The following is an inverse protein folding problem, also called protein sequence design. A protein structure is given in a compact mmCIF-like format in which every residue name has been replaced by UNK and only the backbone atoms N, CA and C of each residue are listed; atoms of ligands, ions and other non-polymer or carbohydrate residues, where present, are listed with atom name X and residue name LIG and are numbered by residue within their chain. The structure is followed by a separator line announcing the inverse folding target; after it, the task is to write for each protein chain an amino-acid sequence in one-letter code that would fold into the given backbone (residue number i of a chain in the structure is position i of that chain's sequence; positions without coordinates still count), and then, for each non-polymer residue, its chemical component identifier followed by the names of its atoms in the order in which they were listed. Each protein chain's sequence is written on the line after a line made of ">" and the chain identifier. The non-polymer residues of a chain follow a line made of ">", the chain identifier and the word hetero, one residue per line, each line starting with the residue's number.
data_IF_237918185680
#
_entry.id   IF_237918185680
#
_cell.length_a   1.000
_cell.length_b   1.000
_cell.length_c   1.000
_cell.angle_alpha   90.00
_cell.angle_beta   90.00
_cell.angle_gamma   90.00
#
_symmetry.space_group_name_H-M   'P 1'
#
loop_
_entity.id
_entity.type
_entity.pdbx_description
1 polymer ?
#
# COMPACT_ATOMS: atom_id res chain seq x y z
N UNK A 1 9.33 16.28 16.89
CA UNK A 1 8.52 16.00 15.49
C UNK A 1 9.26 16.03 14.38
N UNK A 2 9.61 15.05 13.56
CA UNK A 2 9.76 15.07 12.74
C UNK A 2 9.36 14.60 11.46
N UNK A 3 8.86 14.76 10.16
CA UNK A 3 8.10 14.64 8.93
C UNK A 3 9.47 13.68 8.60
N UNK A 4 8.71 12.03 8.26
CA UNK A 4 10.05 11.50 7.55
C UNK A 4 8.33 11.35 5.99
N UNK A 5 8.23 11.85 5.51
CA UNK A 5 7.90 11.78 4.07
C UNK A 5 8.79 11.44 3.62
N UNK A 6 9.39 10.47 3.13
CA UNK A 6 10.00 9.52 2.22
C UNK A 6 8.99 9.26 0.15
N UNK A 7 8.88 10.49 -0.07
CA UNK A 7 8.73 10.44 -1.24
C UNK A 7 9.29 9.86 -2.14
N UNK A 8 8.76 8.57 -3.07
CA UNK A 8 9.59 7.64 -4.09
C UNK A 8 10.17 8.75 -5.14
N UNK A 9 10.84 9.58 -5.37
CA UNK A 9 11.04 11.11 -5.73
C UNK A 9 12.69 10.89 -5.28
N UNK A 10 12.97 10.66 -4.24
CA UNK A 10 14.56 10.22 -3.56
C UNK A 10 15.07 9.00 -3.55
N UNK A 11 14.18 7.90 -4.03
CA UNK A 11 14.61 7.05 -4.06
C UNK A 11 14.79 6.22 -5.63
N UNK A 12 15.36 7.22 -6.62
CA UNK A 12 16.08 7.42 -7.74
C UNK A 12 17.37 7.24 -7.51
N UNK A 13 18.00 7.78 -7.07
CA UNK A 13 19.41 7.87 -6.47
C UNK A 13 20.07 6.77 -5.86
N UNK A 14 19.31 5.79 -5.30
CA UNK A 14 19.67 5.00 -3.84
C UNK A 14 19.44 3.69 -3.74
N UNK A 15 18.38 3.42 -5.08
CA UNK A 15 17.84 1.99 -5.36
C UNK A 15 18.33 1.68 -6.61
N UNK A 16 19.14 1.18 -7.16
CA UNK A 16 18.56 0.47 -8.68
C UNK A 16 17.88 -0.87 -9.03
N UNK A 17 17.44 -0.48 -7.54
CA UNK A 17 16.35 -1.84 -7.88
C UNK A 17 14.78 -1.71 -8.62
N UNK A 18 14.65 -0.11 -8.22
CA UNK A 18 13.02 0.54 -8.81
C UNK A 18 13.16 0.02 -10.68
N UNK A 19 14.18 0.02 -11.35
CA UNK A 19 14.13 0.12 -12.44
C UNK A 19 14.93 -1.48 -13.14
N UNK A 20 13.72 -2.47 -13.86
CA UNK A 20 14.05 -3.54 -13.97
C UNK A 20 13.41 -4.35 -13.10
N UNK A 21 11.98 -4.80 -12.76
CA UNK A 21 11.76 -5.94 -11.87
C UNK A 21 12.61 -7.06 -12.51
N UNK A 22 13.57 -7.43 -12.10
CA UNK A 22 14.13 -8.59 -11.92
C UNK A 22 12.42 -9.84 -11.24
N UNK A 23 12.50 -10.88 -11.45
CA UNK A 23 11.05 -11.42 -10.94
C UNK A 23 11.02 -11.65 -9.58
N UNK A 24 10.47 -10.42 -9.12
CA UNK A 24 9.96 -10.06 -7.72
C UNK A 24 10.00 -11.98 -6.82
N UNK A 25 11.52 -11.53 -6.47
CA UNK A 25 12.17 -12.83 -5.63
C UNK A 25 10.80 -13.37 -4.56
N UNK A 26 10.09 -14.47 -4.78
CA UNK A 26 8.92 -14.09 -3.68
C UNK A 26 9.89 -14.72 -2.25
N UNK A 27 10.97 -14.82 -2.36
CA UNK A 27 11.91 -15.31 -0.93
C UNK A 27 11.82 -13.67 -0.96
N UNK A 28 11.93 -12.68 -1.27
CA UNK A 28 12.12 -11.64 -0.31
C UNK A 28 11.31 -10.36 -0.81
N UNK A 29 9.97 -10.45 -1.45
CA UNK A 29 8.60 -9.89 -1.46
C UNK A 29 7.68 -10.44 -0.38
N UNK A 30 7.17 -9.43 0.42
CA UNK A 30 6.03 -10.11 0.76
C UNK A 30 4.62 -9.56 -0.27
N UNK A 31 4.12 -10.62 -0.46
CA UNK A 31 3.13 -10.61 -1.74
C UNK A 31 1.56 -10.44 -0.73
N UNK A 32 1.41 -10.74 0.85
CA UNK A 32 0.90 -9.81 1.66
C UNK A 32 0.76 -8.32 1.26
N UNK A 33 1.60 -7.37 1.43
CA UNK A 33 2.18 -6.00 1.50
C UNK A 33 2.19 -5.87 0.10
N UNK A 34 2.31 -6.46 -1.03
CA UNK A 34 2.63 -5.85 -2.28
C UNK A 34 1.81 -5.63 -3.19
N UNK A 35 1.03 -4.47 -3.58
CA UNK A 35 0.34 -4.30 -4.75
C UNK A 35 -0.30 -3.04 -5.05
N UNK A 36 -1.00 -2.63 -6.34
CA UNK A 36 -1.62 -1.77 -6.85
C UNK A 36 -2.74 -1.54 -5.85
N UNK A 37 -2.80 -0.47 -5.22
CA UNK A 37 -3.53 0.20 -4.46
C UNK A 37 -5.05 0.65 -4.68
N UNK A 38 -4.28 1.64 -6.24
CA UNK A 38 -5.15 3.00 -6.66
C UNK A 38 -4.80 3.27 -8.25
N UNK A 39 -6.03 3.40 -9.12
CA UNK A 39 -5.75 4.13 -10.34
C UNK A 39 -5.42 5.26 -10.76
N UNK A 40 -5.01 6.53 -10.95
CA UNK A 40 -5.19 7.33 -11.41
C UNK A 40 -5.00 8.03 -12.88
N UNK A 41 -5.76 7.93 -13.97
CA UNK A 41 -4.77 8.61 -15.18
C UNK A 41 -4.16 7.08 -15.98
N UNK A 42 -2.58 7.68 -16.12
CA UNK A 42 -1.87 6.57 -16.40
C UNK A 42 -0.90 6.66 -15.21
N UNK A 43 -0.82 6.46 -14.13
CA UNK A 43 -0.82 6.28 -12.64
C UNK A 43 -1.07 5.36 -11.77
N UNK A 44 -0.32 4.47 -11.11
CA UNK A 44 -0.67 3.59 -9.72
C UNK A 44 -0.24 3.83 -9.20
N UNK A 45 -1.21 3.71 -7.88
CA UNK A 45 -0.50 4.11 -5.84
C UNK A 45 0.01 2.53 -6.01
N UNK A 46 1.09 2.28 -5.58
CA UNK A 46 2.04 1.20 -5.09
C UNK A 46 2.04 1.01 -3.93
N UNK A 47 1.71 -0.08 -2.97
CA UNK A 47 2.84 -0.21 -1.97
C UNK A 47 3.60 -1.84 -2.09
N UNK A 48 4.40 -1.40 -1.62
CA UNK A 48 6.04 -2.58 -1.63
C UNK A 48 6.50 -2.76 -0.18
N UNK A 49 6.03 -4.05 0.29
CA UNK A 49 7.59 -4.63 1.41
C UNK A 49 8.56 -4.98 1.10
N UNK A 50 9.45 -3.82 1.54
CA UNK A 50 10.99 -4.25 1.29
C UNK A 50 11.58 -5.17 2.70
N UNK A 51 12.18 -6.23 2.29
CA UNK A 51 12.94 -6.77 3.45
C UNK A 51 14.59 -6.02 3.71
N UNK A 52 14.71 -5.34 4.70
CA UNK A 52 16.20 -4.92 4.59
C UNK A 52 17.13 -5.87 5.01
N UNK A 53 18.50 -5.96 4.30
CA UNK A 53 19.15 -6.99 3.98
C UNK A 53 19.84 -6.76 5.44
N UNK A 54 20.14 -7.64 6.19
CA UNK A 54 21.26 -8.07 7.79
C UNK A 54 20.28 -7.33 8.91
N UNK A 55 19.02 -8.18 8.82
CA UNK A 55 18.54 -8.08 10.45
C UNK A 55 17.45 -7.28 10.26
N UNK A 56 17.68 -6.01 9.39
CA UNK A 56 17.40 -4.60 9.77
C UNK A 56 15.69 -4.26 10.09
N UNK A 57 14.71 -5.27 9.58
CA UNK A 57 13.34 -5.21 9.44
C UNK A 57 12.76 -5.10 8.31
N UNK A 58 11.68 -4.46 8.12
CA UNK A 58 10.94 -4.39 6.81
C UNK A 58 10.74 -3.19 7.10
N UNK A 59 10.72 -2.62 5.91
CA UNK A 59 9.96 -1.16 5.19
C UNK A 59 8.82 -1.39 4.08
N UNK A 60 7.66 -0.66 4.49
CA UNK A 60 7.13 -0.38 3.35
C UNK A 60 7.32 1.06 2.34
N UNK A 61 7.60 0.99 1.36
CA UNK A 61 7.76 1.94 0.07
C UNK A 61 5.88 2.09 -0.32
N UNK A 62 5.82 3.49 -0.88
CA UNK A 62 4.48 3.40 -1.53
C UNK A 62 4.55 4.74 -2.26
N UNK A 63 3.45 5.24 -3.35
CA UNK A 63 3.31 6.12 -3.74
C UNK A 63 2.74 5.69 -5.50
N UNK A 64 2.95 6.73 -6.46
CA UNK A 64 2.35 6.80 -7.61
C UNK A 64 3.94 6.33 -8.48
N UNK A 65 3.64 5.46 -9.45
CA UNK A 65 4.30 4.83 -10.34
C UNK A 65 3.76 4.90 -11.98
N UNK A 66 4.17 5.69 -12.98
CA UNK A 66 3.70 5.97 -13.89
C UNK A 66 3.60 4.11 -14.74
N UNK A 67 2.72 4.01 -15.87
CA UNK A 67 2.06 2.68 -16.30
C UNK A 67 2.97 1.74 -16.48
N UNK A 68 4.20 2.14 -17.16
CA UNK A 68 5.59 1.59 -18.01
C UNK A 68 6.58 1.45 -16.99
N UNK A 69 6.21 1.95 -15.80
CA UNK A 69 7.05 1.15 -14.58
C UNK A 69 6.35 0.52 -14.07
N UNK A 70 4.91 0.08 -14.08
CA UNK A 70 4.49 -0.80 -13.23
C UNK A 70 4.59 -2.59 -13.98
N UNK A 71 4.85 -3.38 -13.16
CA UNK A 71 5.50 -4.56 -13.52
C UNK A 71 4.25 -5.49 -14.28
N UNK A 72 4.53 -6.37 -14.76
CA UNK A 72 3.06 -7.40 -15.68
C UNK A 72 2.84 -8.03 -14.83
N UNK A 73 2.87 -8.74 -13.31
CA UNK A 73 2.36 -9.30 -12.14
C UNK A 73 1.23 -8.40 -11.66
N UNK A 74 1.86 -7.12 -11.12
CA UNK A 74 0.95 -6.41 -10.33
C UNK A 74 -0.24 -5.71 -11.32
N UNK A 75 -0.04 -5.98 -12.61
CA UNK A 75 -0.83 -4.93 -13.27
C UNK A 75 -2.00 -6.28 -13.76
N UNK A 76 -1.46 -7.75 -13.89
CA UNK A 76 -2.30 -8.52 -13.72
C UNK A 76 -2.83 -9.57 -12.56
N UNK A 77 -2.45 -8.69 -11.63
CA UNK A 77 -2.98 -8.81 -10.20
C UNK A 77 -3.76 -7.83 -10.05
N UNK A 78 -4.27 -6.71 -10.16
CA UNK A 78 -4.99 -5.23 -10.32
C UNK A 78 -5.83 -5.54 -11.35
N UNK A 79 -5.73 -6.08 -12.66
CA UNK A 79 -6.57 -6.37 -13.74
C UNK A 79 -7.81 -7.99 -13.62
N UNK A 80 -7.65 -8.17 -11.96
CA UNK A 80 -8.39 -9.61 -12.03
C UNK A 80 -9.32 -9.19 -10.99
N UNK A 81 -9.14 -7.78 -10.14
CA UNK A 81 -10.01 -7.17 -9.15
C UNK A 81 -11.03 -6.73 -9.53
N UNK A 82 -12.50 -6.99 -8.53
CA UNK A 82 -13.31 -6.03 -8.51
C UNK A 82 -13.01 -4.46 -8.35
N UNK A 83 -13.11 -3.81 -9.05
CA UNK A 83 -13.00 -1.99 -8.74
C UNK A 83 -14.20 -1.27 -9.80
N UNK A 84 -13.98 -0.23 -8.72
CA UNK A 84 -14.82 0.86 -8.66
C UNK A 84 -14.40 2.26 -8.93
N UNK A 85 -15.17 2.91 -10.10
CA UNK A 85 -14.33 4.25 -10.82
C UNK A 85 -14.93 5.16 -9.44
N UNK A 86 -14.31 6.36 -9.08
CA UNK A 86 -14.62 7.35 -8.25
C UNK A 86 -14.44 8.35 -8.83
N UNK A 87 -15.92 8.69 -9.73
CA UNK A 87 -15.95 10.27 -10.55
C UNK A 87 -14.59 10.22 -11.43
N UNK A 88 -14.28 11.39 -11.70
CA UNK A 88 -12.90 11.76 -12.07
C UNK A 88 -11.86 11.62 -11.26
N UNK A 89 -11.42 11.19 -10.04
CA UNK A 89 -10.72 10.95 -9.06
C UNK A 89 -9.67 10.20 -9.02
N UNK A 90 -10.72 8.71 -9.80
CA UNK A 90 -9.78 7.83 -10.21
C UNK A 90 -10.52 6.52 -9.85
N UNK A 91 -9.90 4.97 -9.94
CA UNK A 91 -10.69 3.66 -9.43
C UNK A 91 -9.75 3.28 -8.56
N UNK A 92 -10.33 2.32 -7.63
CA UNK A 92 -10.05 1.43 -6.85
C UNK A 92 -10.60 0.30 -6.51
N UNK A 93 -10.06 -0.38 -5.93
CA UNK A 93 -10.76 -1.66 -5.40
C UNK A 93 -10.96 -1.59 -4.21
N UNK A 94 -12.77 -1.62 -4.30
CA UNK A 94 -13.57 -1.34 -3.16
C UNK A 94 -13.70 -2.18 -1.96
N UNK A 95 -13.89 -4.16 -2.26
CA UNK A 95 -14.20 -5.19 -1.50
C UNK A 95 -12.82 -6.03 -1.65
N UNK A 96 -12.78 -6.97 -0.56
CA UNK A 96 -12.08 -7.86 -0.20
C UNK A 96 -12.79 -9.01 -1.33
N UNK A 97 -12.15 -9.08 -2.32
CA UNK A 97 -13.23 -10.45 -3.31
C UNK A 97 -11.84 -11.79 -3.30
N UNK A 98 -13.02 -12.66 -3.33
CA UNK A 98 -11.88 -13.67 -3.86
C UNK A 98 -10.71 -14.42 -3.89
N UNK A 99 -10.25 -15.70 -4.16
CA UNK A 99 -9.15 -16.22 -3.84
C UNK A 99 -8.02 -15.84 -2.59
N UNK A 100 -7.74 -14.90 -3.02
CA UNK A 100 -6.33 -13.79 -2.38
C UNK A 100 -6.34 -13.56 -0.79
N UNK A 101 -8.12 -13.87 -0.17
CA UNK A 101 -8.59 -13.30 1.02
C UNK A 101 -7.27 -13.83 2.01
N UNK A 102 -6.87 -15.09 1.61
CA UNK A 102 -5.87 -15.49 2.90
C UNK A 102 -4.12 -15.09 2.49
N UNK A 103 -3.81 -15.06 1.28
CA UNK A 103 -2.35 -14.66 1.41
C UNK A 103 -2.12 -12.75 0.81
N UNK A 104 -3.16 -12.56 0.80
CA UNK A 104 -3.20 -10.99 -0.04
C UNK A 104 -4.44 -10.54 1.35
N UNK A 105 -4.38 -10.84 2.72
CA UNK A 105 -5.54 -9.91 3.33
C UNK A 105 -5.08 -8.57 3.80
N UNK A 106 -3.60 -8.22 3.89
CA UNK A 106 -3.05 -6.88 4.45
C UNK A 106 -3.14 -5.87 2.95
N UNK A 107 -2.77 -6.32 2.06
CA UNK A 107 -3.12 -5.52 0.61
C UNK A 107 -4.52 -4.99 0.51
N UNK A 108 -5.90 -6.35 0.36
CA UNK A 108 -6.89 -6.03 0.11
C UNK A 108 -7.40 -5.03 1.42
N UNK A 109 -6.91 -4.86 2.37
CA UNK A 109 -7.32 -3.80 3.83
C UNK A 109 -7.01 -2.54 3.36
N UNK A 110 -5.75 -2.16 2.73
CA UNK A 110 -5.11 -1.12 2.32
C UNK A 110 -5.51 -0.60 1.22
N UNK A 111 -6.15 -1.14 0.51
CA UNK A 111 -7.04 -1.47 -0.95
C UNK A 111 -8.82 -0.40 -0.67
N UNK A 112 -8.90 -1.31 0.09
CA UNK A 112 -10.81 -0.95 1.29
C UNK A 112 -10.12 0.38 1.83
N UNK A 113 -8.91 0.46 2.38
CA UNK A 113 -8.95 2.18 3.24
C UNK A 113 -8.46 2.96 1.90
N UNK A 114 -7.96 3.11 1.45
CA UNK A 114 -7.80 3.32 -0.12
C UNK A 114 -8.15 3.92 -0.50
N UNK A 115 -9.96 3.21 -1.15
CA UNK A 115 -10.87 3.43 -1.69
C UNK A 115 -11.80 4.74 -0.89
N UNK A 116 -11.79 4.42 0.62
CA UNK A 116 -12.65 5.62 1.86
C UNK A 116 -12.02 6.76 1.53
N UNK A 117 -10.45 6.58 1.53
CA UNK A 117 -9.69 7.96 1.64
C UNK A 117 -9.91 8.68 -0.19
N UNK A 118 -10.00 8.32 -1.43
CA UNK A 118 -10.40 8.61 -2.61
C UNK A 118 -11.60 9.31 -2.70
N UNK A 119 -12.86 8.52 -1.51
CA UNK A 119 -13.71 9.11 -1.66
C UNK A 119 -13.70 10.56 -0.93
N UNK A 120 -13.25 10.40 0.49
CA UNK A 120 -12.90 11.53 0.98
C UNK A 120 -11.82 12.88 0.03
N UNK A 121 -11.38 12.32 -0.58
CA UNK A 121 -10.66 13.47 -1.64
C UNK A 121 -11.63 14.01 -2.85
N UNK A 122 -12.69 12.67 -3.48
CA UNK A 122 -13.58 13.47 -4.33
C UNK A 122 -14.75 14.52 -3.97
N UNK A 123 -15.34 14.55 -1.95
CA UNK A 123 -15.59 15.06 -1.48
C UNK A 123 -15.46 16.34 -1.37
N UNK A 124 -13.54 16.47 -0.90
CA UNK A 124 -13.04 17.57 -0.70
C UNK A 124 -13.30 18.86 -2.01
N UNK A 125 -12.58 17.71 -3.16
CA UNK A 125 -12.94 18.49 -4.08
C UNK A 125 -13.99 19.52 -4.85
N UNK A 126 -15.34 18.32 -4.72
CA UNK A 126 -16.75 18.90 -4.92
C UNK A 126 -16.87 20.08 -4.42
N UNK A 127 -16.41 20.19 -2.73
CA UNK A 127 -16.41 21.55 -1.94
C UNK A 127 -15.98 22.31 -2.17
N UNK A 128 -14.48 22.46 -2.93
CA UNK A 128 -13.91 23.43 -3.49
C UNK A 128 -14.31 24.01 -5.21
N UNK A 129 -14.55 23.05 -5.68
CA UNK A 129 -15.38 23.38 -6.80
C UNK A 129 -17.31 24.57 -6.81
N UNK A 130 -17.78 23.72 -5.64
CA UNK A 130 -18.95 24.66 -5.20
C UNK A 130 -18.80 25.95 -5.11
N UNK A 131 -17.41 26.59 -4.26
CA UNK A 131 -16.85 27.25 -4.42
C UNK A 131 -16.64 27.88 -5.29
N UNK A 132 -16.53 27.51 -6.36
CA UNK A 132 -16.38 28.04 -7.26
C UNK A 132 -14.84 28.11 -7.95
N UNK A 133 -13.70 27.42 -7.34
CA UNK A 133 -12.42 27.07 -7.40
C UNK A 133 -12.15 25.87 -8.02
N UNK A 134 -11.39 25.53 -9.01
CA UNK A 134 -11.32 24.64 -9.86
C UNK A 134 -9.96 24.13 -9.42
N UNK A 135 -10.12 22.48 -9.20
CA UNK A 135 -9.24 21.50 -8.94
C UNK A 135 -8.38 21.06 -9.96
N UNK A 136 -6.92 21.48 -10.14
CA UNK A 136 -6.03 21.12 -11.11
C UNK A 136 -6.03 19.57 -10.93
N UNK A 137 -5.64 18.27 -12.19
CA UNK A 137 -5.22 17.39 -12.42
C UNK A 137 -3.85 17.09 -10.92
N UNK A 138 -2.78 18.14 -11.20
CA UNK A 138 -1.75 18.18 -9.96
C UNK A 138 -2.01 17.92 -8.75
N UNK A 139 -2.84 18.85 -8.48
CA UNK A 139 -3.47 18.88 -6.60
C UNK A 139 -4.28 18.14 -6.76
N UNK A 140 -5.28 17.42 -7.53
CA UNK A 140 -6.07 16.37 -6.86
C UNK A 140 -4.89 15.23 -7.17
N UNK A 141 -3.90 14.76 -7.62
CA UNK A 141 -2.99 13.56 -7.48
C UNK A 141 -2.22 14.12 -6.53
N UNK A 142 -1.95 15.13 -6.08
CA UNK A 142 -1.20 15.23 -4.81
C UNK A 142 -2.01 14.98 -2.97
N UNK A 143 -2.86 15.73 -2.99
CA UNK A 143 -3.80 14.94 -2.56
C UNK A 143 -4.71 13.27 -2.19
N UNK A 144 -4.45 12.81 -3.54
CA UNK A 144 -4.53 11.61 -3.12
C UNK A 144 -3.61 10.90 -2.87
N UNK A 145 -2.22 11.51 -3.44
CA UNK A 145 -1.15 10.70 -2.92
C UNK A 145 -0.51 10.81 -1.00
N UNK A 146 -0.82 11.99 -0.63
CA UNK A 146 -1.49 12.27 0.62
C UNK A 146 -2.38 11.22 1.32
N UNK A 147 -3.55 11.24 1.35
CA UNK A 147 -4.29 10.47 1.57
C UNK A 147 -4.35 9.13 1.79
N UNK A 148 -4.40 8.20 0.17
CA UNK A 148 -3.61 6.83 -0.29
C UNK A 148 -2.50 6.40 0.77
N UNK A 149 -1.46 7.24 0.83
CA UNK A 149 -0.03 7.05 1.94
C UNK A 149 -0.29 7.42 3.46
N UNK A 150 -1.33 7.83 4.05
CA UNK A 150 -2.20 8.11 4.97
C UNK A 150 -2.53 6.93 5.59
N UNK A 151 -3.74 6.22 4.10
CA UNK A 151 -4.41 5.34 4.40
C UNK A 151 -3.75 3.98 4.62
N UNK A 152 -2.83 3.73 3.47
CA UNK A 152 -1.89 2.28 3.65
C UNK A 152 -0.82 2.51 4.76
N UNK A 153 -0.22 3.10 5.49
CA UNK A 153 0.32 3.53 6.53
C UNK A 153 -0.36 3.21 7.95
N UNK A 154 -1.26 3.49 7.27
CA UNK A 154 -2.42 3.83 8.99
C UNK A 154 -2.79 1.85 9.08
N UNK A 155 -3.33 0.55 8.02
CA UNK A 155 -3.24 -0.57 8.02
C UNK A 155 -2.05 -0.96 8.31
N UNK A 156 -1.05 -0.90 7.74
CA UNK A 156 0.53 -1.68 8.25
C UNK A 156 0.93 -1.23 9.28
N UNK A 157 0.69 -0.19 10.10
CA UNK A 157 1.17 0.36 11.78
C UNK A 157 0.21 -0.55 12.12
N UNK A 158 -1.07 -0.57 12.09
CA UNK A 158 -1.79 -1.57 12.97
C UNK A 158 -1.58 -2.96 12.74
N UNK A 159 -1.16 -3.70 11.31
CA UNK A 159 -0.95 -5.27 11.59
C UNK A 159 0.72 -5.17 11.86
N UNK A 160 1.31 -4.64 11.51
CA UNK A 160 2.86 -4.57 12.50
C UNK A 160 2.54 -4.70 14.09
N UNK A 161 1.83 -4.03 14.87
CA UNK A 161 1.70 -3.84 15.93
C UNK A 161 1.01 -5.91 16.49
N UNK A 162 -0.38 -6.18 16.09
CA UNK A 162 -0.71 -7.09 16.19
C UNK A 162 0.16 -8.60 15.88
N UNK A 163 1.21 -8.35 14.62
CA UNK A 163 2.11 -8.90 14.36
C UNK A 163 3.14 -9.20 15.57
N UNK A 164 3.51 -8.60 16.17
CA UNK A 164 4.23 -8.00 17.15
C UNK A 164 3.77 -8.62 18.43
N UNK A 165 2.33 -8.81 18.90
CA UNK A 165 1.58 -8.94 19.76
C UNK A 165 1.45 -10.54 19.97
N UNK A 166 1.15 -11.04 18.84
CA UNK A 166 1.28 -12.25 18.54
C UNK A 166 2.31 -13.09 18.65
N UNK A 167 3.60 -12.40 18.11
CA UNK A 167 5.08 -13.12 18.59
C UNK A 167 5.29 -13.07 20.20
N UNK A 168 4.98 -11.82 20.76
CA UNK A 168 5.07 -12.12 22.61
C UNK A 168 4.19 -13.08 22.91
N UNK A 169 3.06 -12.99 22.65
CA UNK A 169 2.11 -14.00 23.14
C UNK A 169 2.49 -15.76 23.14
N UNK A 170 2.80 -16.17 21.63
CA UNK A 170 3.16 -17.15 21.41
C UNK A 170 4.40 -17.44 21.96
N UNK A 171 5.69 -16.72 22.16
CA UNK A 171 6.70 -16.67 23.09
C UNK A 171 6.48 -17.35 24.58
N UNK A 172 5.50 -16.34 25.04
CA UNK A 172 5.07 -16.45 26.45
C UNK A 172 4.02 -18.18 26.82
N UNK A 173 3.67 -18.31 25.53
CA UNK A 173 3.23 -20.07 25.49
C UNK A 173 4.24 -20.75 25.24
N UNK A 174 5.22 -20.76 25.05
CA UNK A 174 6.16 -21.60 24.78
C UNK A 174 6.82 -21.17 26.29
N UNK A 175 6.96 -20.36 26.50
CA UNK A 175 8.05 -19.92 27.97
C UNK A 175 7.02 -21.21 29.25
N UNK A 176 5.55 -21.19 29.27
CA UNK A 176 4.34 -21.44 30.06
C UNK A 176 4.59 -22.90 29.98
N UNK A 177 3.84 -23.61 28.53
CA UNK A 177 4.07 -24.96 27.94
C UNK A 177 5.58 -26.06 27.72
N UNK A 178 6.65 -25.31 28.07
CA UNK A 178 8.01 -26.22 28.14
C UNK A 178 8.75 -26.39 29.34
N UNK A 179 7.72 -27.03 30.10
CA UNK A 179 7.70 -27.91 31.37
C UNK A 179 9.23 -29.03 30.15
N UNK A 180 10.13 -28.49 31.00
CA UNK A 180 11.65 -29.63 30.80
C UNK A 180 11.26 -30.81 31.51
N UNK A 181 10.74 -31.82 30.65
CA UNK A 181 11.13 -32.98 31.80
C UNK A 181 12.65 -33.49 32.03
N UNK A 182 13.24 -33.21 33.27
CA UNK A 182 13.96 -33.14 33.72
C UNK A 182 14.84 -34.89 34.39
#
# INVERSE_FOLDING_TARGET
>A
MAKMQVGLEGLFDSCPYLIQLSPLDPKNTNLNCTGIIYEYNKFFFVAIEEQLSRGHGRRLLFGFLALDAVGPYLMHEWFSLDKEEIDDIGISACKMTGRWTHYSRIIQEMRVQGFSAAMEVQEAKEKIEEKGNLLNQDKARAMLDVSLGNAVMKVYKLWRREERAAGIEGQKFMDEFMVFDD
#
